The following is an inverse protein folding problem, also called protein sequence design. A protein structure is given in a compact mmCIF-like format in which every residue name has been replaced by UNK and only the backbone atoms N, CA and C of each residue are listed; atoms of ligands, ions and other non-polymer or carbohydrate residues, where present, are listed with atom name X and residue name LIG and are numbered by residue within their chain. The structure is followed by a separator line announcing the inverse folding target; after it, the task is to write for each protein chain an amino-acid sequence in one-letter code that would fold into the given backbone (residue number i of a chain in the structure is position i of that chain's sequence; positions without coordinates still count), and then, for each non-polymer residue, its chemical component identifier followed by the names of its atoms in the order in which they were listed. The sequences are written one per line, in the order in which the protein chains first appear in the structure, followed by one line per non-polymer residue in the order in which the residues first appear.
data_IF_731954275103
#
_entry.id   IF_731954275103
#
_cell.length_a   1.000
_cell.length_b   1.000
_cell.length_c   1.000
_cell.angle_alpha   90.00
_cell.angle_beta   90.00
_cell.angle_gamma   90.00
#
_symmetry.space_group_name_H-M   'P 1'
#
loop_
_entity.id
_entity.type
_entity.pdbx_description
1 polymer ?
#
# COMPACT_ATOMS: atom_id res chain seq x y z
N UNK A 1 -34.30 -53.33 17.18
CA UNK A 1 -33.57 -53.23 16.62
C UNK A 1 -33.45 -51.46 15.92
N UNK A 2 -33.32 -50.38 16.38
CA UNK A 2 -33.88 -49.41 15.90
C UNK A 2 -33.36 -48.02 16.72
N UNK A 3 -32.65 -48.12 17.95
CA UNK A 3 -32.32 -46.92 18.62
C UNK A 3 -30.81 -46.48 18.73
N UNK A 4 -30.24 -47.08 17.48
CA UNK A 4 -28.11 -46.62 17.47
C UNK A 4 -28.66 -45.69 16.02
N UNK A 5 -29.15 -45.58 15.49
CA UNK A 5 -29.19 -44.95 14.20
C UNK A 5 -29.62 -43.33 14.55
N UNK A 6 -30.29 -43.25 15.43
CA UNK A 6 -30.95 -41.96 16.29
C UNK A 6 -29.43 -41.01 16.85
N UNK A 7 -28.83 -41.95 17.61
CA UNK A 7 -27.90 -41.08 18.29
C UNK A 7 -26.65 -40.70 17.48
N UNK A 8 -26.28 -41.96 16.77
CA UNK A 8 -25.54 -41.42 15.45
C UNK A 8 -25.51 -40.23 14.43
N UNK A 9 -26.91 -39.89 14.37
CA UNK A 9 -27.15 -38.57 13.43
C UNK A 9 -27.16 -37.44 13.71
N UNK A 10 -27.12 -37.37 15.92
CA UNK A 10 -27.41 -36.23 16.09
C UNK A 10 -25.95 -36.27 16.49
N UNK A 11 -24.58 -37.00 17.09
CA UNK A 11 -23.49 -36.59 17.28
C UNK A 11 -22.90 -36.38 16.02
N UNK A 12 -23.48 -37.04 14.40
CA UNK A 12 -23.06 -36.36 12.75
C UNK A 12 -23.39 -35.44 13.15
N UNK A 13 -24.73 -34.33 13.26
CA UNK A 13 -25.15 -33.55 13.14
C UNK A 13 -24.38 -32.04 13.98
N UNK A 14 -23.78 -32.68 15.46
CA UNK A 14 -23.24 -31.65 15.57
C UNK A 14 -22.09 -31.61 15.44
N UNK A 15 -20.82 -32.33 15.29
CA UNK A 15 -20.02 -32.44 14.54
C UNK A 15 -19.56 -32.06 13.04
N UNK A 16 -20.80 -31.71 12.12
CA UNK A 16 -20.44 -30.74 11.19
C UNK A 16 -20.93 -29.19 11.47
N UNK A 17 -21.64 -29.00 12.42
CA UNK A 17 -22.11 -27.72 13.39
C UNK A 17 -20.72 -26.94 14.31
N UNK A 18 -20.26 -27.99 14.94
CA UNK A 18 -18.77 -27.60 15.69
C UNK A 18 -17.92 -26.90 14.41
N UNK A 19 -17.38 -28.13 13.45
CA UNK A 19 -16.78 -27.70 11.85
C UNK A 19 -16.90 -26.78 11.26
N UNK A 20 -18.09 -26.52 11.06
CA UNK A 20 -18.81 -24.77 10.10
C UNK A 20 -18.50 -23.78 11.33
N UNK A 21 -18.56 -23.45 12.55
CA UNK A 21 -18.61 -22.82 13.56
C UNK A 21 -16.57 -22.23 13.38
N UNK A 22 -15.77 -23.74 13.53
CA UNK A 22 -14.65 -23.63 13.59
C UNK A 22 -13.71 -22.29 12.12
N UNK A 23 -14.65 -23.03 10.75
CA UNK A 23 -14.80 -22.59 9.74
C UNK A 23 -14.84 -21.20 9.83
N UNK A 24 -16.14 -20.50 10.04
CA UNK A 24 -16.70 -19.07 10.10
C UNK A 24 -15.49 -18.44 10.88
N UNK A 25 -15.19 -18.76 11.93
CA UNK A 25 -14.13 -18.58 13.24
C UNK A 25 -12.67 -18.00 12.25
N UNK A 26 -12.09 -19.32 11.69
CA UNK A 26 -10.76 -19.02 10.71
C UNK A 26 -11.03 -18.19 9.66
N UNK A 27 -12.34 -17.78 8.97
CA UNK A 27 -12.21 -16.97 7.73
C UNK A 27 -12.41 -15.57 8.44
N UNK A 28 -12.69 -15.49 9.52
CA UNK A 28 -13.41 -13.97 9.75
C UNK A 28 -11.57 -13.82 10.92
N UNK A 29 -11.11 -14.60 11.54
CA UNK A 29 -9.53 -13.85 11.30
C UNK A 29 -8.31 -13.77 10.45
N UNK A 30 -8.58 -14.81 9.41
CA UNK A 30 -7.93 -14.39 7.68
C UNK A 30 -8.63 -12.61 7.63
N UNK A 31 -9.76 -13.01 7.41
CA UNK A 31 -10.01 -11.40 7.02
C UNK A 31 -9.93 -10.21 7.70
N UNK A 32 -9.18 -10.31 9.41
CA UNK A 32 -8.57 -9.46 10.20
C UNK A 32 -7.29 -9.14 9.48
N UNK A 33 -6.57 -10.36 8.87
CA UNK A 33 -5.26 -9.94 9.06
C UNK A 33 -4.86 -9.60 7.40
N UNK A 34 -5.88 -9.30 7.21
CA UNK A 34 -5.86 -8.65 5.64
C UNK A 34 -5.60 -6.69 5.66
N UNK A 35 -5.54 -6.13 6.97
CA UNK A 35 -6.23 -5.07 6.97
C UNK A 35 -4.72 -4.36 7.28
N UNK A 36 -3.28 -4.56 6.70
CA UNK A 36 -2.34 -3.87 6.66
C UNK A 36 -2.42 -3.03 5.04
N UNK A 37 -3.16 -1.65 5.06
CA UNK A 37 -2.69 -0.58 4.02
C UNK A 37 -1.50 0.46 4.85
N UNK A 38 -0.81 0.22 3.40
CA UNK A 38 0.22 1.40 3.90
C UNK A 38 0.22 2.38 2.96
N UNK A 39 -0.54 3.15 3.29
CA UNK A 39 -0.72 4.82 2.90
C UNK A 39 0.47 5.77 2.78
N UNK A 40 0.27 6.36 1.28
CA UNK A 40 1.34 7.34 1.09
C UNK A 40 0.77 8.70 0.37
N UNK A 41 1.38 9.60 0.77
CA UNK A 41 1.14 10.88 0.11
C UNK A 41 1.29 10.76 -1.09
N UNK A 42 0.01 11.80 -2.31
CA UNK A 42 0.36 11.82 -3.65
C UNK A 42 1.16 13.28 -3.50
N UNK A 43 2.03 13.26 -4.30
CA UNK A 43 3.24 14.30 -4.79
C UNK A 43 3.02 14.50 -6.38
N UNK A 44 2.94 16.41 -6.10
CA UNK A 44 3.42 16.67 -8.13
C UNK A 44 5.05 16.27 -7.93
N UNK A 45 5.34 15.35 -9.12
CA UNK A 45 6.48 14.97 -9.85
C UNK A 45 6.85 15.65 -11.40
N UNK A 46 7.59 16.37 -10.84
CA UNK A 46 8.83 16.75 -12.53
C UNK A 46 9.98 17.22 -12.41
N UNK A 47 10.57 16.91 -13.35
CA UNK A 47 11.90 17.50 -13.32
C UNK A 47 12.14 18.79 -14.46
N UNK A 48 13.05 19.36 -13.94
CA UNK A 48 13.47 20.34 -15.48
C UNK A 48 15.51 20.67 -15.31
N UNK A 49 15.30 20.56 -16.48
CA UNK A 49 16.84 20.34 -17.22
C UNK A 49 17.35 21.61 -17.38
N UNK A 50 17.95 22.31 -17.20
CA UNK A 50 18.32 23.48 -17.60
C UNK A 50 17.50 24.74 -18.53
N UNK A 51 16.24 24.73 -17.53
CA UNK A 51 15.39 25.39 -18.14
C UNK A 51 14.40 25.48 -18.60
N UNK A 52 14.71 23.62 -19.01
CA UNK A 52 13.66 23.25 -20.39
C UNK A 52 12.13 23.11 -19.49
N UNK A 53 11.37 22.81 -18.15
CA UNK A 53 10.45 22.65 -17.82
C UNK A 53 10.28 24.34 -16.64
N UNK A 54 9.63 24.98 -17.53
CA UNK A 54 9.46 26.03 -16.27
C UNK A 54 8.29 26.17 -15.63
N UNK A 55 7.52 25.46 -15.38
CA UNK A 55 6.54 25.41 -14.14
C UNK A 55 6.68 24.24 -13.42
N UNK A 56 8.19 23.56 -13.58
CA UNK A 56 8.61 22.90 -12.66
C UNK A 56 8.83 24.22 -11.88
N UNK A 57 10.57 25.13 -11.98
CA UNK A 57 10.66 26.11 -11.05
C UNK A 57 10.33 26.78 -10.46
N UNK A 58 10.82 27.13 -9.48
CA UNK A 58 10.70 28.45 -8.43
C UNK A 58 9.54 29.67 -8.91
N UNK A 59 8.29 29.62 -8.63
CA UNK A 59 7.48 29.04 -7.65
C UNK A 59 6.97 28.19 -8.49
N UNK A 60 6.31 26.99 -8.14
CA UNK A 60 5.70 25.82 -8.71
C UNK A 60 4.84 26.07 -8.63
N UNK A 61 3.85 26.09 -9.60
CA UNK A 61 2.72 25.99 -10.09
C UNK A 61 1.89 24.90 -11.01
N UNK A 62 1.48 24.11 -10.08
CA UNK A 62 0.90 23.63 -10.87
C UNK A 62 -0.16 23.54 -11.74
N UNK A 63 -0.66 24.79 -11.80
CA UNK A 63 -1.66 25.98 -12.38
C UNK A 63 -3.53 24.65 -12.66
N UNK A 64 -3.26 24.59 -11.16
CA UNK A 64 -4.50 22.83 -10.86
C UNK A 64 -5.12 22.02 -11.53
N UNK A 65 -3.62 21.59 -12.49
CA UNK A 65 -3.74 20.32 -13.09
C UNK A 65 -3.41 19.16 -12.55
N UNK A 66 -3.83 18.02 -13.08
CA UNK A 66 -3.19 16.44 -12.08
C UNK A 66 -2.29 15.79 -12.76
N UNK A 67 -1.29 16.17 -14.14
CA UNK A 67 -1.10 15.85 -14.90
C UNK A 67 0.15 15.81 -14.65
N UNK A 68 0.95 16.21 -13.57
CA UNK A 68 2.30 16.07 -12.68
C UNK A 68 2.12 15.50 -11.48
N UNK A 69 1.04 14.66 -11.22
CA UNK A 69 0.42 14.16 -9.64
C UNK A 69 0.59 12.67 -9.89
N UNK A 70 1.96 12.25 -8.86
CA UNK A 70 1.79 11.03 -8.88
C UNK A 70 1.62 10.54 -7.33
N UNK A 71 0.53 8.96 -7.81
CA UNK A 71 -0.14 8.50 -6.58
C UNK A 71 -0.19 7.27 -7.09
N UNK A 72 -0.01 6.40 -5.80
CA UNK A 72 0.77 6.66 -4.52
C UNK A 72 2.37 7.67 -4.85
N UNK A 73 2.52 8.61 -4.22
CA UNK A 73 4.09 9.25 -4.84
C UNK A 73 5.27 8.27 -3.64
N UNK A 74 6.28 7.34 -4.23
CA UNK A 74 7.36 6.93 -3.73
C UNK A 74 8.87 7.12 -3.60
N UNK A 75 9.26 7.32 -2.54
CA UNK A 75 10.57 8.15 -2.58
C UNK A 75 11.97 7.17 -2.08
N UNK A 76 13.17 7.46 -2.36
CA UNK A 76 14.44 6.98 -1.61
C UNK A 76 13.99 8.04 0.05
N UNK A 77 14.80 7.13 0.75
CA UNK A 77 15.36 7.16 2.36
C UNK A 77 16.48 7.04 2.62
N UNK A 78 17.49 7.94 3.07
CA UNK A 78 18.82 8.07 3.43
C UNK A 78 19.18 6.40 4.33
N UNK A 79 20.06 5.83 3.80
CA UNK A 79 20.72 4.96 4.34
C UNK A 79 19.75 3.22 3.79
N UNK A 80 19.05 3.57 2.91
CA UNK A 80 18.19 2.42 2.56
C UNK A 80 18.36 2.67 0.89
N UNK A 81 18.44 1.47 0.35
CA UNK A 81 18.08 0.98 -1.21
C UNK A 81 16.50 0.90 -1.04
N UNK A 82 16.17 1.31 -2.58
CA UNK A 82 14.72 1.44 -3.05
C UNK A 82 13.99 2.24 -2.74
N UNK A 83 12.66 2.49 -3.22
CA UNK A 83 11.76 3.25 -2.91
C UNK A 83 10.15 2.78 -1.84
N UNK A 84 10.24 3.78 -1.08
CA UNK A 84 9.70 3.42 0.40
C UNK A 84 8.25 4.85 0.15
N UNK A 85 7.12 4.35 0.64
CA UNK A 85 5.70 5.26 0.62
C UNK A 85 6.27 7.04 0.85
N UNK A 86 6.05 8.01 0.14
CA UNK A 86 6.35 9.20 0.53
C UNK A 86 5.70 9.59 2.00
N UNK A 87 5.92 10.47 2.63
CA UNK A 87 5.40 11.04 3.65
C UNK A 87 5.31 12.43 4.05
N UNK A 88 6.29 12.95 2.87
CA UNK A 88 6.43 14.14 2.47
C UNK A 88 7.26 14.62 1.43
N UNK A 89 6.82 15.96 0.42
CA UNK A 89 7.39 16.18 -0.71
C UNK A 89 8.89 16.63 -0.51
N UNK A 90 9.60 16.35 -1.51
CA UNK A 90 11.16 16.47 -1.81
C UNK A 90 11.58 17.75 -2.83
N UNK A 91 11.68 19.09 -2.48
CA UNK A 91 12.37 19.71 -3.80
C UNK A 91 14.09 19.64 -4.06
N UNK A 92 14.21 18.85 -4.95
CA UNK A 92 16.00 19.34 -5.39
C UNK A 92 16.41 20.74 -6.97
N UNK A 93 16.91 21.36 -6.17
CA UNK A 93 17.13 22.23 -7.11
C UNK A 93 18.75 22.23 -7.03
N UNK A 94 19.12 22.35 -8.22
CA UNK A 94 20.61 21.88 -8.04
C UNK A 94 21.59 21.78 -9.54
N UNK A 95 23.29 22.23 -9.77
CA UNK A 95 23.37 21.78 -11.19
C UNK A 95 24.39 20.70 -10.83
N UNK A 96 24.28 19.95 -11.55
CA UNK A 96 24.88 18.73 -11.70
C UNK A 96 26.79 19.28 -11.95
N UNK A 97 27.75 19.32 -11.20
CA UNK A 97 28.67 19.52 -11.14
C UNK A 97 28.99 17.37 -11.24
N UNK A 98 30.62 17.82 -12.26
CA UNK A 98 31.11 16.25 -11.73
C UNK A 98 31.64 15.88 -10.50
N UNK A 99 30.81 15.64 -9.71
CA UNK A 99 31.27 14.87 -8.64
C UNK A 99 30.86 13.79 -8.61
N UNK A 100 31.53 12.50 -8.84
CA UNK A 100 30.45 11.01 -8.50
C UNK A 100 30.27 10.90 -6.81
N UNK A 101 28.84 10.99 -6.72
CA UNK A 101 28.37 10.67 -5.55
C UNK A 101 28.79 9.21 -5.19
N UNK A 102 30.02 8.81 -4.66
CA UNK A 102 30.12 7.15 -4.04
C UNK A 102 28.88 6.95 -3.20
#
# INVERSE_FOLDING_TARGET
MGSSLWGTNVYIASFIILSWISIVFISQVINFTKRVTVASIDCFKCVSMNGRSPQCDDPFHNNHSLNMLESPCMGGRKGRDGLFPATSCIKIAGVFGKTVIY
#
